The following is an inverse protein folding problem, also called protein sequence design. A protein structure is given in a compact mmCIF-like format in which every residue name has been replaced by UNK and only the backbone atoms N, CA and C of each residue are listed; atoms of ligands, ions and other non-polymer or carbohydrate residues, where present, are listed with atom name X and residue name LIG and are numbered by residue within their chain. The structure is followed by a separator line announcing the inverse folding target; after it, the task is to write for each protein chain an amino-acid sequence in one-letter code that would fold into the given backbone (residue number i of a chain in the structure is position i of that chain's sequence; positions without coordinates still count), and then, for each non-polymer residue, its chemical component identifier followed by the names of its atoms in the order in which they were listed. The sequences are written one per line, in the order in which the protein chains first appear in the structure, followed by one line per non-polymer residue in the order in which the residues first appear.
data_IF_696204779540
#
_entry.id   IF_696204779540
#
_cell.length_a   1.000
_cell.length_b   1.000
_cell.length_c   1.000
_cell.angle_alpha   90.00
_cell.angle_beta   90.00
_cell.angle_gamma   90.00
#
_symmetry.space_group_name_H-M   'P 1'
#
loop_
_entity.id
_entity.type
_entity.pdbx_description
1 polymer ?
#
# COMPACT_ATOMS: atom_id res chain seq x y z
N UNK A 1 -33.65 21.23 55.76
CA UNK A 1 -32.67 20.41 55.58
C UNK A 1 -32.04 21.53 54.00
N UNK A 2 -31.28 21.69 53.53
CA UNK A 2 -30.71 22.06 52.24
C UNK A 2 -30.77 21.29 51.03
N UNK A 3 -31.14 21.40 50.19
CA UNK A 3 -31.90 20.54 49.45
C UNK A 3 -29.94 20.32 48.06
N UNK A 4 -29.36 19.33 48.32
CA UNK A 4 -28.45 18.35 47.35
C UNK A 4 -28.57 18.99 46.01
N UNK A 5 -27.54 19.74 45.77
CA UNK A 5 -27.31 20.28 44.58
C UNK A 5 -26.64 19.63 43.48
N UNK A 6 -27.07 19.04 42.34
CA UNK A 6 -26.87 18.41 41.44
C UNK A 6 -26.46 18.94 39.81
N UNK A 7 -25.47 18.80 39.59
CA UNK A 7 -24.58 18.93 38.20
C UNK A 7 -23.79 17.71 37.32
N UNK A 8 -24.05 18.00 35.90
CA UNK A 8 -23.41 17.32 35.24
C UNK A 8 -22.16 17.32 35.46
N UNK A 9 -21.34 16.12 36.16
CA UNK A 9 -19.80 16.58 35.76
C UNK A 9 -19.18 16.88 34.50
N UNK A 10 -18.27 18.18 34.70
CA UNK A 10 -17.37 18.58 33.19
C UNK A 10 -15.94 18.35 33.50
N UNK A 11 -15.17 17.46 32.94
CA UNK A 11 -13.84 17.58 33.43
C UNK A 11 -13.65 15.76 33.58
N UNK A 12 -12.45 15.68 34.38
CA UNK A 12 -11.87 14.52 34.81
C UNK A 12 -12.80 13.95 36.16
N UNK A 13 -12.60 12.79 36.28
CA UNK A 13 -13.34 12.64 38.03
C UNK A 13 -12.12 13.38 39.10
N UNK A 14 -10.92 12.80 38.68
CA UNK A 14 -9.96 14.18 39.62
C UNK A 14 -10.04 15.50 39.73
N UNK A 15 -10.31 16.43 38.71
CA UNK A 15 -10.67 17.37 38.92
C UNK A 15 -12.06 17.82 39.05
N UNK A 16 -12.95 16.69 39.12
CA UNK A 16 -14.29 17.36 39.90
C UNK A 16 -14.36 17.20 41.79
N UNK A 17 -13.41 16.50 42.19
CA UNK A 17 -13.47 15.74 43.07
C UNK A 17 -12.56 16.94 43.93
N UNK A 18 -11.58 17.38 43.00
CA UNK A 18 -10.67 18.57 43.45
C UNK A 18 -11.11 19.65 44.04
N UNK A 19 -12.32 20.06 42.74
CA UNK A 19 -13.34 21.11 42.67
C UNK A 19 -13.89 21.30 44.10
N UNK A 20 -14.46 20.04 44.13
CA UNK A 20 -15.51 19.51 45.52
C UNK A 20 -14.42 19.68 46.58
N UNK A 21 -13.41 19.56 46.93
CA UNK A 21 -12.46 19.94 48.21
C UNK A 21 -12.25 20.70 48.53
N UNK A 22 -12.15 21.87 47.13
CA UNK A 22 -11.86 23.71 47.19
C UNK A 22 -11.53 24.57 49.07
N UNK A 23 -13.07 24.07 49.52
CA UNK A 23 -13.38 24.67 50.40
C UNK A 23 -12.65 24.13 51.74
N UNK A 24 -12.22 23.05 51.98
CA UNK A 24 -11.70 22.35 53.39
C UNK A 24 -12.73 21.65 54.01
N UNK A 25 -14.37 21.56 54.04
CA UNK A 25 -15.04 21.06 54.39
C UNK A 25 -15.99 19.93 53.80
N UNK A 26 -15.35 18.57 53.62
CA UNK A 26 -16.00 17.06 53.05
C UNK A 26 -15.65 16.13 53.29
N UNK A 27 -16.83 15.09 52.79
CA UNK A 27 -16.65 14.05 53.61
C UNK A 27 -16.13 13.43 51.99
N UNK A 28 -15.75 12.18 52.23
CA UNK A 28 -15.76 11.30 51.12
C UNK A 28 -15.57 9.97 51.33
N UNK A 29 -16.43 9.09 50.03
CA UNK A 29 -17.29 7.78 50.48
C UNK A 29 -17.16 7.13 49.17
N UNK A 30 -16.16 5.76 49.03
CA UNK A 30 -16.30 5.55 48.10
C UNK A 30 -15.32 5.77 47.30
N UNK A 31 -14.66 5.00 46.06
CA UNK A 31 -13.30 4.62 44.76
C UNK A 31 -13.65 5.59 43.80
N UNK A 32 -12.97 6.91 43.54
CA UNK A 32 -12.89 7.76 42.83
C UNK A 32 -12.72 7.30 41.15
N UNK A 33 -13.92 6.94 40.31
CA UNK A 33 -13.48 6.14 38.87
C UNK A 33 -12.27 6.61 38.52
N UNK A 34 -11.56 5.28 37.46
CA UNK A 34 -10.28 5.90 37.23
C UNK A 34 -10.88 6.59 36.24
N UNK A 35 -10.27 8.04 35.58
CA UNK A 35 -10.08 8.49 34.25
C UNK A 35 -9.32 7.24 33.17
N UNK A 36 -10.22 6.38 32.95
CA UNK A 36 -9.51 5.98 31.64
C UNK A 36 -9.76 6.57 30.45
N UNK A 37 -9.51 7.86 30.67
CA UNK A 37 -8.74 9.05 29.50
C UNK A 37 -7.77 8.70 29.20
N UNK A 38 -7.11 7.94 28.81
CA UNK A 38 -5.97 7.39 27.74
C UNK A 38 -6.28 8.87 26.69
N UNK A 39 -5.49 10.14 26.95
CA UNK A 39 -5.74 10.93 26.05
C UNK A 39 -6.24 10.16 25.19
N UNK A 40 -7.25 10.98 24.22
CA UNK A 40 -7.62 10.46 23.03
C UNK A 40 -6.83 10.77 21.67
N UNK A 41 -5.71 11.47 22.24
CA UNK A 41 -4.44 11.81 21.63
C UNK A 41 -3.11 10.74 21.32
N UNK A 42 -3.52 9.86 22.43
CA UNK A 42 -2.11 8.73 22.82
C UNK A 42 -2.77 7.59 22.05
N UNK A 43 -4.09 7.31 22.57
CA UNK A 43 -4.98 6.89 21.23
C UNK A 43 -4.81 6.38 19.57
N UNK A 44 -5.27 7.76 19.36
CA UNK A 44 -5.00 8.42 17.70
C UNK A 44 -3.23 7.91 17.70
N UNK A 45 -2.47 8.53 18.62
CA UNK A 45 -1.02 8.36 18.16
C UNK A 45 -0.55 6.70 17.90
N UNK A 46 -0.75 5.88 18.66
CA UNK A 46 -0.80 4.67 18.97
C UNK A 46 -1.27 4.11 17.79
N UNK A 47 -2.68 4.59 17.26
CA UNK A 47 -2.52 3.48 15.73
C UNK A 47 -2.27 4.26 14.32
N UNK A 48 -1.97 5.47 14.64
CA UNK A 48 -1.21 6.11 13.25
C UNK A 48 0.55 5.06 13.26
N UNK A 49 0.94 5.19 14.27
CA UNK A 49 2.53 4.21 14.95
C UNK A 49 1.93 2.50 14.25
N UNK A 50 1.01 1.95 14.82
CA UNK A 50 0.62 0.61 14.33
C UNK A 50 0.38 0.73 12.26
N UNK A 51 -0.07 1.57 12.23
CA UNK A 51 -0.55 2.14 10.46
C UNK A 51 0.59 1.84 9.55
N UNK A 52 1.86 2.97 10.83
CA UNK A 52 3.12 3.36 9.87
C UNK A 52 3.93 1.94 9.77
N UNK A 53 4.32 1.31 10.68
CA UNK A 53 5.15 -0.03 11.10
C UNK A 53 4.16 -1.20 9.79
N UNK A 54 2.79 -1.25 10.03
CA UNK A 54 2.35 -2.46 9.05
C UNK A 54 2.79 -1.93 7.56
N UNK A 55 2.16 -0.12 7.45
CA UNK A 55 2.96 0.17 5.56
C UNK A 55 3.93 -0.19 5.46
N UNK A 56 5.32 0.26 6.73
CA UNK A 56 6.44 -0.77 6.35
C UNK A 56 6.79 -1.74 5.82
N UNK A 57 6.17 -2.98 6.66
CA UNK A 57 5.87 -4.37 6.28
C UNK A 57 5.63 -4.96 5.07
N UNK A 58 4.71 -4.02 4.63
CA UNK A 58 3.95 -4.07 3.25
C UNK A 58 2.75 -5.01 3.69
N UNK A 59 2.13 -4.62 4.74
CA UNK A 59 0.80 -5.41 5.10
C UNK A 59 -0.46 -4.16 5.51
N UNK A 60 -0.75 -3.40 4.32
CA UNK A 60 -1.30 -2.82 4.25
C UNK A 60 -2.75 -2.47 4.58
N UNK A 61 -2.85 -4.21 3.62
CA UNK A 61 -4.35 -4.56 4.54
C UNK A 61 -4.90 -4.96 5.70
N UNK A 62 -4.05 -5.17 6.61
CA UNK A 62 -4.07 -5.30 7.60
C UNK A 62 -4.63 -3.93 9.02
N UNK A 63 -4.34 -2.68 7.56
CA UNK A 63 -4.42 -1.43 8.72
C UNK A 63 -5.94 -1.13 9.28
N UNK A 64 -6.26 -0.81 9.74
CA UNK A 64 -7.79 -0.20 10.58
C UNK A 64 -8.23 0.71 9.35
N UNK A 65 -9.91 0.44 8.99
CA UNK A 65 -10.46 0.71 7.78
C UNK A 65 -10.43 2.41 7.66
N UNK A 66 -10.34 2.71 8.86
CA UNK A 66 -10.73 4.89 8.77
C UNK A 66 -9.39 4.95 8.42
N UNK A 67 -8.23 4.59 9.13
CA UNK A 67 -6.54 5.04 8.58
C UNK A 67 -6.49 4.70 6.78
N UNK A 68 -7.07 3.48 6.53
CA UNK A 68 -6.93 3.12 5.30
C UNK A 68 -7.64 4.22 4.05
N UNK A 69 -8.60 3.77 4.52
CA UNK A 69 -9.10 4.47 3.58
C UNK A 69 -8.87 5.85 3.38
N UNK A 70 -8.71 6.65 4.48
CA UNK A 70 -8.50 8.11 4.54
C UNK A 70 -7.07 8.81 4.05
N UNK A 71 -5.66 7.67 3.68
CA UNK A 71 -4.37 7.80 3.79
C UNK A 71 -3.97 6.69 2.74
N UNK A 72 -4.29 6.13 2.24
CA UNK A 72 -4.26 4.76 1.00
C UNK A 72 -3.74 5.07 0.09
N UNK A 73 -3.46 6.05 -0.15
CA UNK A 73 -1.92 6.62 -1.25
C UNK A 73 -0.80 6.57 -0.26
N UNK A 74 -0.61 7.40 0.52
CA UNK A 74 0.43 7.75 1.56
C UNK A 74 0.77 6.38 2.31
N UNK A 75 0.24 5.36 2.58
CA UNK A 75 0.49 4.11 3.04
C UNK A 75 1.02 3.16 1.68
N UNK A 76 0.55 2.96 0.60
CA UNK A 76 1.38 2.52 -0.67
C UNK A 76 2.65 3.57 -0.79
N UNK A 77 2.85 4.42 -0.29
CA UNK A 77 3.96 5.23 -0.86
C UNK A 77 4.74 4.52 0.15
N UNK A 78 4.85 4.46 1.41
CA UNK A 78 5.62 4.10 2.57
C UNK A 78 5.58 2.96 2.20
N UNK A 79 4.98 2.20 1.87
CA UNK A 79 5.40 0.32 1.25
C UNK A 79 6.50 0.29 -0.18
N UNK A 80 6.12 0.88 -0.79
CA UNK A 80 7.26 1.44 -1.65
C UNK A 80 8.29 1.70 -1.30
N UNK A 81 8.44 2.69 -0.70
CA UNK A 81 9.96 3.04 -0.01
C UNK A 81 10.72 2.12 0.41
N UNK A 82 9.65 1.53 1.34
CA UNK A 82 10.54 0.25 2.49
C UNK A 82 10.12 -1.16 1.58
N UNK A 83 10.37 -0.77 0.46
CA UNK A 83 10.39 -2.49 -0.26
C UNK A 83 11.56 -3.23 -0.13
N UNK A 84 11.52 -4.25 0.32
CA UNK A 84 12.84 -4.93 0.33
C UNK A 84 13.53 -5.25 -1.29
N UNK A 85 14.83 -5.32 -1.56
CA UNK A 85 15.31 -5.63 -2.74
C UNK A 85 15.03 -6.73 -2.88
N UNK A 86 14.77 -6.92 -4.37
CA UNK A 86 14.22 -8.16 -5.32
C UNK A 86 15.21 -8.53 -5.98
N UNK A 87 15.48 -9.61 -5.33
CA UNK A 87 16.89 -10.52 -6.23
C UNK A 87 16.84 -11.07 -7.15
N UNK A 88 17.89 -10.73 -8.02
CA UNK A 88 18.13 -11.59 -9.65
C UNK A 88 17.25 -12.76 -9.98
N UNK A 89 16.55 -12.57 -11.43
CA UNK A 89 16.65 -13.95 -11.50
C UNK A 89 17.16 -14.69 -12.42
N UNK A 90 17.81 -16.06 -11.81
CA UNK A 90 19.29 -16.70 -12.62
C UNK A 90 19.18 -16.99 -13.79
N UNK A 91 18.08 -17.35 -14.28
CA UNK A 91 17.42 -17.89 -15.47
C UNK A 91 16.37 -16.82 -16.94
N UNK A 92 16.65 -17.02 -17.92
CA UNK A 92 15.98 -15.63 -18.71
C UNK A 92 15.16 -16.69 -19.23
N UNK A 93 14.09 -16.69 -19.29
CA UNK A 93 13.00 -17.49 -19.85
C UNK A 93 11.96 -17.15 -20.59
N UNK A 94 12.20 -15.89 -20.89
CA UNK A 94 11.58 -14.28 -22.12
C UNK A 94 11.78 -15.74 -23.34
N UNK A 95 10.58 -14.95 -24.19
CA UNK A 95 10.35 -15.45 -25.26
C UNK A 95 9.46 -14.61 -26.20
N UNK A 96 10.06 -14.15 -27.39
CA UNK A 96 9.72 -12.92 -28.20
C UNK A 96 9.12 -14.19 -29.80
N UNK A 97 7.51 -13.84 -29.51
CA UNK A 97 6.76 -14.40 -30.89
C UNK A 97 6.33 -13.38 -32.01
N UNK A 98 7.18 -13.82 -33.39
CA UNK A 98 7.23 -13.20 -34.03
C UNK A 98 6.34 -13.65 -35.80
N UNK A 99 5.74 -12.50 -36.62
CA UNK A 99 5.34 -12.89 -37.41
C UNK A 99 4.41 -12.40 -38.21
N UNK A 100 3.57 -12.62 -39.39
CA UNK A 100 2.38 -11.74 -40.11
C UNK A 100 1.45 -11.89 -38.87
N UNK A 101 0.10 -10.74 -39.26
CA UNK A 101 -0.81 -10.70 -38.21
C UNK A 101 -1.91 -11.74 -38.79
N UNK A 102 -2.61 -11.66 -37.34
CA UNK A 102 -3.92 -12.77 -37.97
C UNK A 102 -3.14 -14.24 -37.63
N UNK A 103 -1.97 -14.55 -37.32
CA UNK A 103 -1.43 -16.08 -36.84
C UNK A 103 -2.09 -16.54 -35.70
N UNK A 104 -2.39 -16.12 -35.10
CA UNK A 104 -2.89 -16.64 -33.68
C UNK A 104 -1.99 -16.20 -32.54
N UNK A 105 -0.76 -15.58 -32.81
CA UNK A 105 0.34 -15.12 -31.47
C UNK A 105 -0.29 -14.61 -29.78
N UNK A 106 -0.91 -13.56 -30.06
CA UNK A 106 -1.48 -13.22 -29.19
C UNK A 106 -2.79 -13.98 -28.31
N UNK A 107 -3.27 -14.85 -29.10
CA UNK A 107 -4.55 -15.91 -28.38
C UNK A 107 -3.46 -16.84 -27.93
N UNK A 108 -2.31 -17.44 -28.42
CA UNK A 108 -1.71 -18.87 -28.25
C UNK A 108 -0.98 -18.00 -26.66
N UNK A 109 -0.34 -16.99 -26.66
CA UNK A 109 0.52 -16.97 -25.36
C UNK A 109 -0.19 -16.23 -24.22
N UNK A 110 -2.04 -15.92 -24.86
CA UNK A 110 -2.69 -15.58 -23.39
C UNK A 110 -3.69 -16.88 -23.20
N UNK A 111 -3.87 -17.73 -23.69
CA UNK A 111 -4.07 -19.27 -23.22
C UNK A 111 -3.51 -19.95 -22.70
N UNK A 112 -1.71 -20.03 -23.27
CA UNK A 112 -1.10 -20.65 -22.40
C UNK A 112 -0.75 -19.96 -20.62
N UNK A 113 -0.86 -18.47 -20.94
CA UNK A 113 -0.78 -17.82 -19.61
C UNK A 113 -1.88 -16.70 -19.33
N UNK A 114 -2.80 -17.18 -19.02
CA UNK A 114 -4.32 -16.57 -18.50
C UNK A 114 -4.44 -15.73 -17.24
N UNK A 115 -3.18 -15.88 -16.54
CA UNK A 115 -2.61 -14.90 -15.18
C UNK A 115 -1.52 -13.76 -15.49
N UNK A 116 -1.65 -13.81 -16.85
CA UNK A 116 -0.61 -12.97 -16.97
C UNK A 116 -0.32 -11.29 -17.00
N UNK A 117 0.08 -10.35 -16.50
CA UNK A 117 -0.36 -9.20 -16.75
C UNK A 117 0.14 -8.46 -18.07
N UNK A 118 -1.03 -8.22 -19.20
CA UNK A 118 -1.04 -7.44 -20.51
C UNK A 118 -1.02 -5.93 -20.31
N UNK A 119 0.55 -6.15 -20.62
CA UNK A 119 1.20 -4.75 -20.57
C UNK A 119 1.15 -3.93 -22.14
N UNK A 120 0.57 -2.68 -22.21
CA UNK A 120 0.99 -1.85 -23.14
C UNK A 120 1.72 -1.68 -24.03
N UNK A 121 2.50 -1.49 -25.49
CA UNK A 121 3.15 -0.82 -25.99
C UNK A 121 3.65 0.41 -25.47
N UNK A 122 4.11 0.95 -24.32
CA UNK A 122 4.62 2.05 -23.69
C UNK A 122 5.50 1.39 -22.13
N UNK A 123 6.00 2.83 -21.77
CA UNK A 123 6.97 2.75 -20.43
C UNK A 123 5.95 2.63 -19.54
N UNK A 124 4.64 2.90 -18.85
CA UNK A 124 4.43 2.79 -17.92
C UNK A 124 3.55 1.38 -17.78
N UNK A 125 3.59 1.20 -16.14
CA UNK A 125 3.57 -0.26 -15.42
C UNK A 125 2.03 -0.15 -14.57
N UNK A 126 1.18 0.66 -15.23
CA UNK A 126 0.04 0.82 -14.42
C UNK A 126 -0.81 -0.37 -13.88
N UNK A 127 -1.59 -1.01 -13.00
CA UNK A 127 -2.15 -2.29 -13.04
C UNK A 127 -1.13 -3.21 -12.91
N UNK A 128 0.24 -2.85 -12.20
CA UNK A 128 0.89 -4.83 -12.57
C UNK A 128 1.03 -4.48 -10.82
N UNK A 129 0.44 -5.60 -10.71
CA UNK A 129 0.15 -6.21 -9.20
C UNK A 129 1.50 -7.26 -8.49
N UNK A 130 2.53 -7.66 -9.38
CA UNK A 130 3.53 -8.51 -8.93
C UNK A 130 2.82 -9.68 -9.70
N UNK A 131 2.16 -9.96 -11.22
CA UNK A 131 2.51 -11.28 -11.91
C UNK A 131 3.38 -11.59 -12.31
N UNK A 132 3.60 -12.82 -12.03
CA UNK A 132 4.69 -13.32 -12.83
C UNK A 132 5.42 -13.75 -14.09
N UNK A 133 4.27 -13.41 -14.88
CA UNK A 133 4.52 -13.74 -16.14
C UNK A 133 3.62 -11.81 -16.82
N UNK A 134 4.81 -11.31 -18.09
CA UNK A 134 4.11 -9.97 -18.08
C UNK A 134 4.21 -10.47 -19.97
N UNK A 135 3.06 -10.24 -20.86
CA UNK A 135 2.85 -9.88 -22.24
C UNK A 135 2.84 -8.65 -22.28
N UNK A 136 3.94 -8.33 -23.29
CA UNK A 136 3.77 -7.08 -24.28
C UNK A 136 3.14 -7.25 -25.48
N UNK A 137 1.99 -6.83 -26.28
CA UNK A 137 1.27 -7.19 -27.15
C UNK A 137 1.72 -6.23 -28.59
N UNK A 138 1.57 -6.36 -30.06
CA UNK A 138 2.14 -6.12 -30.69
C UNK A 138 3.34 -5.11 -31.69
N UNK A 139 4.51 -5.38 -30.41
CA UNK A 139 5.37 -3.92 -30.76
C UNK A 139 6.04 -4.30 -32.24
N UNK A 140 5.82 -3.14 -33.28
CA UNK A 140 6.08 -2.57 -33.93
C UNK A 140 7.29 -2.06 -34.33
N UNK A 141 8.07 -1.60 -35.74
CA UNK A 141 8.78 -0.73 -35.83
C UNK A 141 9.19 0.59 -35.72
N UNK A 142 7.52 1.23 -34.87
CA UNK A 142 7.20 2.44 -34.55
C UNK A 142 8.08 2.55 -32.98
N UNK A 143 7.67 1.55 -32.51
CA UNK A 143 8.26 1.30 -30.54
C UNK A 143 9.31 1.24 -30.92
N UNK A 144 10.22 1.81 -31.66
CA UNK A 144 11.95 2.19 -31.64
C UNK A 144 12.32 2.57 -29.76
N UNK A 145 11.44 3.97 -29.80
CA UNK A 145 11.59 4.46 -28.19
C UNK A 145 11.74 3.45 -27.24
N UNK A 146 10.85 2.31 -27.24
CA UNK A 146 10.87 1.06 -26.21
C UNK A 146 12.07 0.25 -26.44
N UNK A 147 12.78 0.30 -27.31
CA UNK A 147 14.07 -0.63 -27.21
C UNK A 147 15.20 -1.13 -26.06
N UNK A 148 15.14 0.35 -25.73
CA UNK A 148 15.81 0.36 -24.38
C UNK A 148 14.90 0.08 -23.17
N UNK A 149 13.91 -0.03 -22.58
CA UNK A 149 13.12 -0.81 -21.99
C UNK A 149 13.22 -2.20 -22.20
N UNK A 150 12.48 -2.47 -23.05
CA UNK A 150 13.09 -4.34 -23.92
C UNK A 150 14.04 -4.39 -22.62
N UNK A 151 15.10 -4.05 -23.45
CA UNK A 151 16.70 -4.40 -22.85
C UNK A 151 16.26 -4.85 -21.48
N UNK A 152 15.86 -3.38 -20.79
CA UNK A 152 15.24 -3.22 -19.19
C UNK A 152 14.92 -4.53 -18.49
N UNK A 153 13.57 -4.69 -18.96
CA UNK A 153 12.54 -5.42 -18.94
C UNK A 153 13.13 -6.67 -19.22
N UNK A 154 13.44 -7.50 -19.87
CA UNK A 154 14.39 -8.70 -20.08
C UNK A 154 15.02 -9.11 -19.73
N UNK A 155 16.03 -8.24 -18.60
CA UNK A 155 17.29 -8.78 -18.45
C UNK A 155 17.19 -9.24 -16.65
N UNK A 156 17.94 -9.94 -16.10
CA UNK A 156 18.14 -10.73 -14.89
C UNK A 156 17.69 -9.58 -13.77
N UNK A 157 17.93 -8.57 -13.69
CA UNK A 157 17.90 -7.30 -12.55
C UNK A 157 16.54 -6.71 -12.02
N UNK A 158 16.41 -6.25 -11.03
CA UNK A 158 14.93 -5.94 -11.29
C UNK A 158 15.37 -4.65 -11.71
N UNK A 159 13.96 -3.89 -12.48
CA UNK A 159 14.36 -2.38 -12.37
C UNK A 159 13.13 -1.28 -12.13
N UNK A 160 12.76 -0.17 -12.15
CA UNK A 160 12.18 0.89 -11.88
C UNK A 160 11.23 1.10 -12.98
N UNK A 161 10.01 0.70 -12.10
CA UNK A 161 8.96 0.70 -12.95
C UNK A 161 8.26 1.57 -12.83
N UNK A 162 7.58 2.74 -14.16
CA UNK A 162 7.37 4.12 -13.74
C UNK A 162 5.68 3.63 -14.06
N UNK A 163 4.71 4.30 -12.62
CA UNK A 163 3.81 3.99 -12.28
C UNK A 163 3.19 5.39 -12.24
N UNK A 164 2.34 5.81 -12.87
CA UNK A 164 1.03 7.10 -12.77
C UNK A 164 1.00 7.67 -11.51
N UNK A 165 0.91 8.70 -11.36
CA UNK A 165 0.32 9.38 -9.81
C UNK A 165 0.98 8.49 -8.77
N UNK A 166 2.12 7.84 -9.21
CA UNK A 166 2.61 6.64 -7.55
C UNK A 166 3.96 6.84 -7.68
N UNK A 167 4.74 7.22 -8.16
CA UNK A 167 6.04 6.94 -8.60
C UNK A 167 6.92 6.17 -9.22
N UNK A 168 8.11 5.59 -8.79
CA UNK A 168 8.74 3.99 -9.32
C UNK A 168 8.51 3.36 -8.54
N UNK A 169 8.47 2.08 -8.54
CA UNK A 169 8.38 0.68 -8.34
C UNK A 169 9.42 -0.47 -8.62
N UNK A 170 10.04 -1.15 -7.65
CA UNK A 170 11.37 -2.17 -8.12
C UNK A 170 10.31 -3.13 -8.36
N UNK A 171 10.34 -3.26 -9.57
CA UNK A 171 9.68 -4.67 -9.95
C UNK A 171 10.76 -5.58 -10.80
N UNK A 172 10.29 -7.24 -10.96
CA UNK A 172 10.72 -8.22 -11.74
C UNK A 172 10.42 -9.35 -11.96
N UNK A 173 9.26 -9.46 -12.87
CA UNK A 173 8.71 -10.38 -13.51
C UNK A 173 9.51 -11.64 -13.96
N UNK A 174 9.05 -12.80 -13.67
CA UNK A 174 9.75 -13.74 -14.01
C UNK A 174 10.30 -13.97 -15.40
N UNK A 175 9.18 -13.55 -16.25
CA UNK A 175 8.75 -14.19 -17.87
C UNK A 175 8.41 -12.60 -18.08
N UNK A 176 9.07 -12.42 -19.40
CA UNK A 176 8.59 -11.58 -20.13
C UNK A 176 8.36 -12.33 -21.84
N UNK A 177 7.35 -11.93 -22.27
CA UNK A 177 6.79 -12.19 -23.37
C UNK A 177 6.30 -11.09 -24.28
N UNK A 178 6.82 -11.08 -25.79
CA UNK A 178 6.90 -10.10 -26.72
C UNK A 178 6.44 -10.91 -27.94
N UNK A 179 5.10 -10.02 -28.04
CA UNK A 179 4.53 -10.68 -29.90
C UNK A 179 4.92 -8.94 -30.30
N UNK A 180 5.04 -9.75 -31.84
CA UNK A 180 5.49 -8.29 -33.04
C UNK A 180 5.33 -9.34 -34.43
N UNK A 181 4.67 -8.20 -35.50
CA UNK A 181 5.07 -8.27 -36.61
C UNK A 181 6.25 -9.41 -37.03
#
# INVERSE_FOLDING_TARGET
MPRAHWEVMRGTPQQASDYCKKDGNYEEDGILPNSKNVNGGEATKRKYEVAKELAMAGKIEDIEADIYIKHYNTLKRIKTDHQPKIDPINELINEWHYGPTGTGKSRYVREKYPDAFIKDANKWWDGYNGEEVVIIEDIDKYDIKLGRHLKLWGDHYAFPADMKNQGKLDIRPKKVIITSK
#
